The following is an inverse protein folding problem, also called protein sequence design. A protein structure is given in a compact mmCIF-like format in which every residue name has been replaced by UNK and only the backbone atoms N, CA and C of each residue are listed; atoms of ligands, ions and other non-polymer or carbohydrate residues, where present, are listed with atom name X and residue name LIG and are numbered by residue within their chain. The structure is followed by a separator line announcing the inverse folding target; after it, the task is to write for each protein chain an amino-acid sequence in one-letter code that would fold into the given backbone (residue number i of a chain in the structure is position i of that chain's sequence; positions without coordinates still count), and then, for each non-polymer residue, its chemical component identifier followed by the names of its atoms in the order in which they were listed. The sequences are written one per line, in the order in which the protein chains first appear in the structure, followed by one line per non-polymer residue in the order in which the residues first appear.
data_IF_871797241882
#
_entry.id   IF_871797241882
#
_cell.length_a   1.000
_cell.length_b   1.000
_cell.length_c   1.000
_cell.angle_alpha   90.00
_cell.angle_beta   90.00
_cell.angle_gamma   90.00
#
_symmetry.space_group_name_H-M   'P 1'
#
loop_
_entity.id
_entity.type
_entity.pdbx_description
1 polymer ?
#
# COMPACT_ATOMS: atom_id res chain seq x y z
N UNK A 1 -2.93 5.68 -31.23
CA UNK A 1 -4.73 5.78 -30.67
C UNK A 1 -4.23 5.32 -29.53
N UNK A 2 -3.86 5.34 -28.22
CA UNK A 2 -3.34 4.34 -26.71
C UNK A 2 -2.52 5.36 -25.93
N UNK A 3 -2.01 6.50 -26.49
CA UNK A 3 -1.00 7.14 -25.41
C UNK A 3 -1.87 8.40 -24.60
N UNK A 4 -2.83 8.71 -24.98
CA UNK A 4 -4.07 9.60 -24.12
C UNK A 4 -4.63 9.39 -23.39
N UNK A 5 -4.67 7.84 -22.75
CA UNK A 5 -5.85 7.46 -22.05
C UNK A 5 -4.97 6.72 -20.50
N UNK A 6 -3.60 7.22 -20.83
CA UNK A 6 -2.70 6.57 -19.57
C UNK A 6 -2.69 7.50 -17.89
N UNK A 7 -2.92 8.79 -18.35
CA UNK A 7 -3.02 9.96 -17.49
C UNK A 7 -3.82 10.16 -17.33
N UNK A 8 -5.43 9.90 -16.86
CA UNK A 8 -6.12 9.65 -16.24
C UNK A 8 -6.11 10.05 -14.61
N UNK A 9 -6.52 11.01 -13.95
CA UNK A 9 -6.35 10.73 -12.34
C UNK A 9 -7.16 9.69 -12.11
N UNK A 10 -6.19 8.69 -11.39
CA UNK A 10 -6.51 7.24 -11.01
C UNK A 10 -6.84 7.41 -9.37
N UNK A 11 -6.35 8.36 -8.73
CA UNK A 11 -6.73 8.44 -7.16
C UNK A 11 -6.84 10.27 -6.92
N UNK A 12 -7.96 10.88 -6.54
CA UNK A 12 -8.12 11.84 -5.88
C UNK A 12 -8.55 12.03 -5.13
N UNK A 13 -8.00 13.05 -4.28
CA UNK A 13 -8.22 13.41 -2.43
C UNK A 13 -8.71 14.33 -2.83
N UNK A 14 -9.85 15.29 -1.74
CA UNK A 14 -9.86 16.51 -2.14
C UNK A 14 -10.32 17.06 -0.62
N UNK A 15 -10.08 17.39 -0.37
CA UNK A 15 -10.40 18.23 1.22
C UNK A 15 -10.66 17.45 2.39
N UNK A 16 -9.73 16.33 2.49
CA UNK A 16 -10.04 15.40 3.37
C UNK A 16 -9.61 15.95 4.95
N UNK A 17 -10.95 15.86 5.95
CA UNK A 17 -10.48 15.46 7.36
C UNK A 17 -10.84 14.66 8.11
N UNK A 18 -9.82 14.27 8.57
CA UNK A 18 -10.42 13.40 10.06
C UNK A 18 -9.98 13.41 11.19
N UNK A 19 -10.51 12.64 12.29
CA UNK A 19 -10.36 12.87 13.91
C UNK A 19 -10.30 11.54 14.56
N UNK A 20 -9.98 11.48 15.58
CA UNK A 20 -10.30 10.73 16.53
C UNK A 20 -10.70 11.40 17.88
N UNK A 21 -11.77 10.89 18.39
CA UNK A 21 -12.30 11.86 19.67
C UNK A 21 -11.99 13.71 19.39
N UNK A 22 -10.67 14.34 20.24
CA UNK A 22 -10.14 15.56 19.83
C UNK A 22 -9.05 15.45 18.98
N UNK A 23 -8.65 14.69 18.86
CA UNK A 23 -7.54 14.83 18.12
C UNK A 23 -7.63 15.05 16.66
N UNK A 24 -6.99 16.07 15.59
CA UNK A 24 -7.10 16.31 14.20
C UNK A 24 -5.58 14.79 13.49
N UNK A 25 -6.45 14.28 12.61
CA UNK A 25 -5.50 13.43 12.17
C UNK A 25 -5.07 14.33 11.08
N UNK A 26 -6.15 14.29 10.15
CA UNK A 26 -5.74 14.95 8.87
C UNK A 26 -6.73 16.38 8.71
N UNK A 27 -6.01 17.02 7.98
CA UNK A 27 -7.18 18.64 8.10
C UNK A 27 -7.06 19.32 6.34
N UNK A 28 -7.99 18.96 5.62
CA UNK A 28 -8.02 19.63 4.20
C UNK A 28 -6.65 19.26 3.50
N UNK A 29 -6.88 17.50 3.48
CA UNK A 29 -5.60 17.04 2.64
C UNK A 29 -6.29 17.12 1.28
N UNK A 30 -5.21 17.16 0.95
CA UNK A 30 -5.86 16.92 -1.01
C UNK A 30 -4.12 16.08 -1.73
N UNK A 31 -4.73 15.25 -2.34
CA UNK A 31 -3.55 14.33 -3.43
C UNK A 31 -4.37 14.53 -4.31
N UNK A 32 -3.22 14.15 -5.63
CA UNK A 32 -3.40 13.23 -6.96
C UNK A 32 -2.62 12.87 -7.13
N UNK A 33 -3.10 11.39 -7.83
CA UNK A 33 -2.01 10.40 -8.74
C UNK A 33 -3.05 9.96 -10.00
N UNK A 34 -1.57 9.98 -10.83
CA UNK A 34 -2.27 9.82 -12.17
C UNK A 34 -1.84 8.55 -12.51
N UNK A 35 -2.26 7.83 -13.55
CA UNK A 35 -2.28 6.58 -13.94
C UNK A 35 -0.66 6.73 -14.96
N UNK A 36 0.23 5.85 -14.24
CA UNK A 36 2.01 6.08 -14.67
C UNK A 36 2.51 6.61 -13.84
N UNK A 37 2.32 7.25 -12.60
CA UNK A 37 3.10 8.01 -11.85
C UNK A 37 3.18 6.91 -10.66
N UNK A 38 4.14 7.44 -9.57
CA UNK A 38 4.64 7.23 -8.29
C UNK A 38 4.64 7.76 -7.05
N UNK A 39 4.24 8.23 -6.82
CA UNK A 39 4.23 9.33 -5.56
C UNK A 39 4.71 8.67 -4.30
N UNK A 40 5.61 9.00 -3.85
CA UNK A 40 6.28 8.90 -2.28
C UNK A 40 4.95 10.11 -1.62
N UNK A 41 4.61 9.04 -0.20
CA UNK A 41 4.12 10.06 0.96
C UNK A 41 4.87 9.77 2.05
N UNK A 42 5.24 11.13 2.48
CA UNK A 42 6.22 10.99 3.20
C UNK A 42 5.77 12.09 4.82
N UNK A 43 6.50 12.60 6.10
CA UNK A 43 5.85 12.78 6.90
C UNK A 43 6.68 12.51 8.17
N UNK A 44 5.97 13.15 9.45
CA UNK A 44 6.70 12.54 10.76
C UNK A 44 5.96 11.40 11.31
N UNK A 45 6.34 10.50 12.05
CA UNK A 45 5.60 9.38 12.59
C UNK A 45 4.06 10.36 13.64
N UNK A 46 2.79 9.56 12.53
CA UNK A 46 1.70 10.17 13.19
C UNK A 46 1.11 11.42 12.91
N UNK A 47 2.03 11.84 11.57
CA UNK A 47 1.67 12.59 10.24
C UNK A 47 0.07 12.13 9.68
N UNK A 48 -0.12 11.17 9.99
CA UNK A 48 -1.89 10.58 9.08
C UNK A 48 -1.53 9.80 8.26
N UNK A 49 0.38 9.52 7.88
CA UNK A 49 0.23 8.74 6.60
C UNK A 49 -0.80 7.77 6.48
N UNK A 50 -0.89 6.68 7.50
CA UNK A 50 -2.01 5.43 7.31
C UNK A 50 -3.19 5.45 7.57
N UNK A 51 -3.61 6.32 7.91
CA UNK A 51 -4.95 7.43 7.96
C UNK A 51 -5.49 7.51 6.60
N UNK A 52 -4.14 8.26 5.83
CA UNK A 52 -4.98 8.81 4.31
C UNK A 52 -4.79 7.36 3.87
N UNK A 53 -4.09 6.54 4.06
CA UNK A 53 -4.08 5.30 2.90
C UNK A 53 -5.59 4.36 3.34
N UNK A 54 -5.67 4.62 4.06
CA UNK A 54 -6.98 3.92 5.04
C UNK A 54 -8.19 4.31 4.04
N UNK A 55 -8.19 5.62 4.68
CA UNK A 55 -9.35 6.40 3.63
C UNK A 55 -9.14 5.85 2.25
N UNK A 56 -8.21 6.14 1.30
CA UNK A 56 -7.74 6.10 0.18
C UNK A 56 -8.81 4.73 -0.09
N UNK A 57 -8.38 3.58 0.66
CA UNK A 57 -8.94 2.32 0.43
C UNK A 57 -9.85 2.13 0.90
N UNK A 58 -10.60 3.00 1.09
CA UNK A 58 -12.37 2.47 1.45
C UNK A 58 -12.35 2.20 3.08
N UNK A 59 -11.24 1.91 4.03
CA UNK A 59 -11.30 1.02 4.76
C UNK A 59 -12.04 1.74 6.28
N UNK A 60 -11.81 2.78 6.15
CA UNK A 60 -12.29 4.11 7.13
C UNK A 60 -12.68 5.44 6.36
N UNK A 61 -13.64 5.77 7.11
CA UNK A 61 -14.53 7.12 6.11
C UNK A 61 -13.55 8.12 6.66
N UNK A 62 -13.68 9.27 5.82
CA UNK A 62 -13.20 10.16 5.86
C UNK A 62 -14.41 11.53 6.88
N UNK A 63 -14.32 12.37 7.96
CA UNK A 63 -15.22 13.16 8.30
C UNK A 63 -15.83 13.84 7.50
N UNK A 64 -14.62 14.91 6.58
CA UNK A 64 -14.95 16.10 5.60
C UNK A 64 -14.40 15.66 4.33
N UNK A 65 -14.72 16.00 3.02
CA UNK A 65 -14.11 15.62 1.87
C UNK A 65 -14.35 14.54 1.02
N UNK A 66 -14.02 14.08 0.19
CA UNK A 66 -14.14 13.05 -0.65
C UNK A 66 -12.82 12.17 -1.28
N UNK A 67 -12.81 11.47 -1.71
CA UNK A 67 -12.01 10.27 -2.61
C UNK A 67 -12.51 9.33 -3.77
N UNK A 68 -12.00 9.70 -4.61
CA UNK A 68 -12.46 8.81 -6.13
C UNK A 68 -11.24 8.22 -6.40
N UNK A 69 -11.42 7.04 -6.75
CA UNK A 69 -10.81 5.80 -7.75
C UNK A 69 -11.27 5.58 -8.51
N UNK A 70 -10.56 5.69 -9.79
CA UNK A 70 -10.11 5.15 -11.39
C UNK A 70 -10.02 3.71 -11.31
N UNK A 71 -10.97 2.50 -10.71
CA UNK A 71 -10.58 1.68 -10.55
C UNK A 71 -10.70 0.70 -9.45
N UNK A 72 -10.11 -0.71 -9.68
CA UNK A 72 -9.79 -1.67 -8.38
C UNK A 72 -8.76 -0.74 -7.70
N UNK A 73 -8.19 -0.85 -6.08
CA UNK A 73 -7.46 -0.62 -5.82
C UNK A 73 -6.76 -2.00 -5.13
N UNK A 74 -5.35 -2.00 -5.09
CA UNK A 74 -4.31 -2.68 -4.25
C UNK A 74 -3.78 -2.00 -2.68
N UNK A 75 -4.29 -2.38 -1.37
CA UNK A 75 -3.60 -2.13 -0.32
C UNK A 75 -3.10 -3.08 0.43
N UNK A 76 -1.63 -2.78 0.56
CA UNK A 76 -0.72 -3.10 1.28
C UNK A 76 -0.27 -2.06 2.75
N UNK A 77 -0.85 -3.02 3.82
CA UNK A 77 -0.47 -2.09 5.30
C UNK A 77 0.46 -2.48 5.86
N UNK A 78 0.99 -1.22 6.74
CA UNK A 78 2.13 -1.53 7.08
C UNK A 78 2.15 -2.99 7.81
N UNK A 79 1.51 -3.04 8.85
CA UNK A 79 1.05 -4.56 9.95
C UNK A 79 0.57 -5.07 8.83
N UNK A 80 0.96 -6.31 8.30
CA UNK A 80 0.09 -7.59 7.73
C UNK A 80 -0.94 -8.04 8.58
N UNK A 81 -2.37 -7.59 7.78
CA UNK A 81 -3.45 -8.12 8.36
C UNK A 81 -3.41 -9.71 8.04
N UNK A 82 -2.40 -10.73 8.10
CA UNK A 82 -2.45 -11.87 8.27
C UNK A 82 -3.41 -12.84 9.07
N UNK A 83 -4.21 -14.24 8.52
CA UNK A 83 -4.57 -15.02 9.77
C UNK A 83 -3.73 -16.18 9.96
N UNK A 84 -3.18 -15.73 10.90
CA UNK A 84 -2.01 -16.67 11.47
C UNK A 84 -2.14 -18.40 11.33
N UNK A 85 -3.09 -18.69 11.78
CA UNK A 85 -3.47 -20.01 11.27
C UNK A 85 -3.48 -20.53 9.85
N UNK A 86 -3.61 -20.07 9.23
CA UNK A 86 -3.88 -20.04 7.46
C UNK A 86 -2.31 -19.92 6.57
N UNK A 87 -2.04 -21.09 5.67
CA UNK A 87 -0.79 -21.03 5.01
C UNK A 87 -0.91 -19.51 3.44
N UNK A 88 0.20 -19.65 3.15
CA UNK A 88 -0.15 -18.35 2.00
C UNK A 88 -0.96 -18.43 0.86
N UNK A 89 -0.86 -20.24 0.80
CA UNK A 89 -1.93 -20.78 -0.42
C UNK A 89 -3.62 -20.57 0.16
N UNK A 90 -3.85 -20.46 1.34
CA UNK A 90 -5.43 -20.34 1.65
C UNK A 90 -5.13 -18.77 1.85
N UNK A 91 -4.28 -17.77 1.74
CA UNK A 91 -4.60 -16.49 2.07
C UNK A 91 -5.02 -16.16 0.26
N UNK A 92 -3.84 -16.52 -0.44
CA UNK A 92 -4.19 -16.40 -1.80
C UNK A 92 -5.79 -16.61 -2.63
N UNK A 93 -6.21 -18.00 -2.11
CA UNK A 93 -7.56 -18.35 -2.39
C UNK A 93 -8.75 -17.74 -1.44
N UNK A 94 -8.47 -17.41 -0.43
CA UNK A 94 -9.47 -16.03 0.17
C UNK A 94 -9.41 -15.46 -0.10
N UNK A 95 -8.36 -14.39 -0.36
CA UNK A 95 -8.61 -13.02 -0.95
C UNK A 95 -8.94 -13.01 -2.62
N UNK A 96 -7.97 -13.82 -2.99
CA UNK A 96 -8.67 -14.16 -4.61
C UNK A 96 -10.46 -14.68 -5.16
N UNK A 97 -10.87 -15.27 -4.23
CA UNK A 97 -12.53 -15.32 -4.13
C UNK A 97 -13.28 -14.48 -3.81
N UNK A 98 -12.53 -13.53 -2.63
CA UNK A 98 -13.08 -12.27 -1.80
C UNK A 98 -13.27 -10.93 -3.58
N UNK A 99 -11.95 -11.53 -4.67
CA UNK A 99 -11.94 -10.46 -5.14
C UNK A 99 -12.94 -11.00 -6.55
N UNK A 100 -13.65 -12.36 -6.67
CA UNK A 100 -14.59 -12.74 -7.69
C UNK A 100 -13.24 -13.48 -8.82
N UNK A 101 -12.50 -14.20 -8.09
CA UNK A 101 -11.39 -15.15 -9.05
C UNK A 101 -11.73 -16.19 -8.34
N UNK A 102 -11.39 -17.49 -9.32
CA UNK A 102 -11.64 -18.58 -9.71
C UNK A 102 -9.96 -19.30 -8.50
N UNK A 103 -10.39 -20.38 -7.55
CA UNK A 103 -9.39 -21.33 -6.68
C UNK A 103 -8.13 -21.61 -7.92
N UNK A 104 -7.92 -21.39 -8.98
CA UNK A 104 -7.01 -21.86 -9.75
C UNK A 104 -5.97 -20.92 -9.98
N UNK A 105 -6.96 -19.66 -10.87
CA UNK A 105 -6.59 -18.44 -10.81
C UNK A 105 -5.63 -17.89 -10.00
N UNK A 106 -6.63 -17.77 -8.52
CA UNK A 106 -5.89 -17.14 -7.78
C UNK A 106 -4.63 -17.75 -7.29
N UNK A 107 -4.12 -19.05 -7.27
CA UNK A 107 -2.74 -19.65 -6.69
C UNK A 107 -2.22 -19.64 -7.73
N UNK A 108 -2.28 -19.44 -9.08
CA UNK A 108 -1.57 -19.31 -10.51
C UNK A 108 -1.12 -17.93 -10.37
N UNK A 109 -1.79 -16.80 -10.33
CA UNK A 109 -1.60 -15.61 -10.25
C UNK A 109 -0.66 -15.09 -8.87
N UNK A 110 -1.13 -15.77 -7.59
CA UNK A 110 -0.24 -15.10 -6.31
C UNK A 110 0.77 -16.10 -6.39
N UNK A 111 1.06 -16.95 -7.01
CA UNK A 111 2.58 -18.15 -6.51
C UNK A 111 3.47 -17.25 -7.44
N UNK A 112 2.76 -16.58 -8.93
CA UNK A 112 3.81 -15.97 -9.71
C UNK A 112 4.62 -14.31 -8.89
N UNK A 113 3.42 -13.86 -8.50
CA UNK A 113 4.15 -12.80 -7.72
C UNK A 113 4.88 -13.31 -6.80
N UNK A 114 4.42 -14.32 -5.56
CA UNK A 114 5.09 -14.60 -4.34
C UNK A 114 6.73 -14.77 -5.14
N UNK A 115 7.04 -15.78 -6.50
CA UNK A 115 8.27 -15.69 -6.73
C UNK A 115 8.79 -14.60 -7.19
N UNK A 116 8.43 -13.31 -7.80
CA UNK A 116 9.00 -12.59 -7.97
C UNK A 116 9.87 -12.07 -6.59
N UNK A 117 8.98 -11.96 -5.50
CA UNK A 117 9.68 -11.27 -4.41
C UNK A 117 10.31 -12.44 -3.73
N UNK A 118 10.73 -13.34 -4.41
CA UNK A 118 11.54 -14.83 -3.51
C UNK A 118 10.99 -15.20 -2.45
N UNK A 119 9.65 -15.25 -2.09
CA UNK A 119 8.59 -16.15 -0.96
C UNK A 119 9.52 -17.65 -1.60
N UNK A 120 9.51 -18.52 -0.49
CA UNK A 120 10.09 -19.54 -0.14
C UNK A 120 7.97 -20.48 -0.55
N UNK A 121 8.45 -20.65 -2.07
CA UNK A 121 6.93 -21.74 -2.44
C UNK A 121 6.90 -22.94 -1.86
N UNK A 122 7.54 -23.64 -1.32
CA UNK A 122 7.71 -24.82 -0.98
C UNK A 122 7.08 -24.71 0.49
N UNK A 123 7.15 -24.06 1.57
CA UNK A 123 6.45 -23.70 2.67
C UNK A 123 5.04 -23.63 2.68
N UNK A 124 4.98 -24.80 2.96
CA UNK A 124 3.01 -24.82 3.88
C UNK A 124 2.89 -24.32 5.08
N UNK A 125 3.85 -23.65 5.65
CA UNK A 125 3.90 -23.29 7.11
C UNK A 125 2.72 -21.85 7.19
N UNK A 126 1.78 -22.11 8.72
CA UNK A 126 1.60 -21.19 8.92
C UNK A 126 1.74 -20.24 8.89
N UNK A 127 1.09 -19.14 8.68
CA UNK A 127 2.22 -17.46 8.70
C UNK A 127 2.25 -16.91 10.19
N UNK A 128 1.72 -17.53 10.80
CA UNK A 128 2.20 -16.99 12.38
C UNK A 128 3.89 -17.50 12.25
N UNK A 129 4.27 -18.68 12.00
CA UNK A 129 5.61 -19.68 11.67
C UNK A 129 6.55 -19.18 10.41
N UNK A 130 6.16 -18.18 9.49
CA UNK A 130 6.71 -16.87 9.00
C UNK A 130 7.78 -16.20 9.51
N UNK A 131 9.07 -15.83 9.09
CA UNK A 131 9.43 -14.67 9.21
C UNK A 131 8.86 -13.13 8.75
N UNK A 132 9.12 -11.90 9.50
CA UNK A 132 8.15 -10.86 9.35
C UNK A 132 8.83 -10.12 7.80
N UNK A 133 9.51 -10.98 7.44
CA UNK A 133 9.68 -10.41 5.89
C UNK A 133 8.82 -11.38 5.33
N UNK A 134 8.89 -12.50 4.87
CA UNK A 134 8.59 -13.52 4.15
C UNK A 134 6.62 -13.18 4.54
N UNK A 135 6.14 -12.87 5.85
CA UNK A 135 5.05 -12.04 6.24
C UNK A 135 4.62 -10.93 5.53
N UNK A 136 5.57 -10.02 4.73
CA UNK A 136 5.06 -8.70 4.54
C UNK A 136 5.39 -9.28 2.91
N UNK A 137 6.14 -10.13 2.21
CA UNK A 137 6.03 -10.82 0.50
C UNK A 137 4.68 -10.94 0.59
N UNK A 138 4.33 -11.66 1.44
CA UNK A 138 2.79 -12.16 1.28
C UNK A 138 1.70 -10.89 0.79
N UNK A 139 1.66 -9.90 2.11
CA UNK A 139 0.93 -9.46 2.26
C UNK A 139 1.17 -8.24 0.95
N UNK A 140 2.38 -8.10 0.43
CA UNK A 140 2.44 -7.50 -0.87
C UNK A 140 1.57 -8.02 -2.03
N UNK A 141 2.37 -9.49 -2.08
CA UNK A 141 1.51 -10.65 -2.96
C UNK A 141 0.13 -10.25 -3.06
N UNK A 142 -0.49 -10.31 -1.96
CA UNK A 142 -2.04 -10.06 -2.04
C UNK A 142 -2.62 -8.55 -2.29
N UNK A 143 -2.14 -7.84 -2.14
CA UNK A 143 -2.27 -6.75 -2.26
C UNK A 143 -2.52 -6.31 -3.90
N UNK A 144 -1.50 -7.28 -4.65
CA UNK A 144 -1.40 -7.12 -6.48
C UNK A 144 -2.31 -8.31 -7.00
N UNK A 145 -2.73 -8.97 -5.98
CA UNK A 145 -3.66 -10.40 -6.86
C UNK A 145 -4.32 -10.29 -7.84
N UNK A 146 -5.20 -8.94 -7.72
CA UNK A 146 -5.82 -8.67 -8.69
C UNK A 146 -5.67 -7.76 -9.72
N UNK A 147 -4.48 -7.61 -9.99
CA UNK A 147 -3.87 -6.70 -11.03
C UNK A 147 -4.75 -4.96 -10.82
N UNK A 148 -4.41 -4.57 -9.46
CA UNK A 148 -5.11 -3.24 -9.52
C UNK A 148 -4.97 -2.03 -9.96
N UNK A 149 -5.51 -0.91 -10.90
CA UNK A 149 -5.46 0.32 -11.14
C UNK A 149 -4.38 0.96 -10.30
N UNK A 150 -5.02 1.40 -9.06
CA UNK A 150 -4.05 2.09 -7.91
C UNK A 150 -3.57 0.78 -6.72
N UNK A 151 -1.89 1.23 -6.72
CA UNK A 151 -1.14 0.50 -5.28
C UNK A 151 -1.18 1.37 -4.43
N UNK A 152 -1.42 1.13 -3.20
CA UNK A 152 -2.04 2.08 -1.92
C UNK A 152 -0.91 1.00 -1.24
N UNK A 153 1.00 1.62 -1.13
CA UNK A 153 1.66 0.76 0.11
C UNK A 153 2.62 1.38 1.00
N UNK A 154 1.97 1.10 2.06
CA UNK A 154 2.61 1.55 3.18
C UNK A 154 3.59 0.62 4.37
N UNK A 155 4.88 1.16 4.08
CA UNK A 155 5.83 0.56 4.28
C UNK A 155 5.99 -0.57 3.51
N UNK A 156 6.28 -1.01 2.64
CA UNK A 156 5.64 -2.54 1.78
C UNK A 156 6.62 -3.60 1.53
N UNK A 157 8.33 -2.54 2.06
CA UNK A 157 9.82 -3.24 2.58
C UNK A 157 9.80 -3.32 3.75
N UNK A 158 9.22 -3.35 4.68
CA UNK A 158 9.82 -3.96 6.12
C UNK A 158 10.25 -4.87 6.26
N UNK A 159 11.39 -5.16 6.68
CA UNK A 159 12.18 -6.57 6.67
C UNK A 159 12.38 -7.32 5.85
N UNK A 160 12.49 -6.81 4.74
CA UNK A 160 13.13 -6.94 3.22
C UNK A 160 14.50 -7.26 3.28
N UNK A 161 15.85 -8.28 3.00
CA UNK A 161 16.86 -8.55 2.68
C UNK A 161 16.76 -7.05 1.32
N UNK A 162 18.48 -6.82 1.39
CA UNK A 162 18.96 -5.82 0.15
C UNK A 162 18.46 -6.23 -1.06
N UNK A 163 18.64 -7.86 -1.32
CA UNK A 163 18.16 -7.74 -2.83
C UNK A 163 16.76 -7.81 -3.07
N UNK A 164 15.61 -8.14 -2.21
CA UNK A 164 13.85 -7.78 -2.47
C UNK A 164 13.85 -6.53 -2.17
N UNK A 165 14.38 -5.84 -1.37
CA UNK A 165 14.37 -4.24 -1.54
C UNK A 165 14.53 -3.56 -2.88
N UNK A 166 15.63 -3.53 -3.46
CA UNK A 166 16.24 -3.29 -4.83
C UNK A 166 14.90 -3.74 -5.88
N UNK A 167 14.88 -5.03 -5.64
CA UNK A 167 14.03 -5.11 -6.74
C UNK A 167 12.62 -5.10 -6.55
N UNK A 168 11.76 -4.67 -5.27
CA UNK A 168 10.65 -4.06 -4.73
C UNK A 168 10.18 -2.48 -5.83
N UNK A 169 11.47 -2.01 -6.04
CA UNK A 169 11.78 -0.66 -6.57
C UNK A 169 11.67 -0.88 -7.93
N UNK A 170 12.19 -1.44 -8.68
CA UNK A 170 12.08 -1.93 -10.00
C UNK A 170 10.74 -2.38 -10.42
N UNK A 171 10.17 -3.35 -9.57
CA UNK A 171 8.44 -3.34 -9.71
C UNK A 171 7.63 -1.93 -9.65
N UNK A 172 7.62 -1.26 -8.76
CA UNK A 172 7.43 0.20 -8.57
C UNK A 172 7.80 0.75 -10.27
N UNK A 173 8.80 0.76 -10.93
CA UNK A 173 9.13 1.36 -11.70
C UNK A 173 8.31 0.30 -13.17
N UNK A 174 8.00 -0.94 -13.51
CA UNK A 174 7.25 -1.76 -13.87
C UNK A 174 5.74 -1.53 -14.04
N UNK A 175 5.52 -1.01 -12.61
CA UNK A 175 3.55 -0.81 -12.31
C UNK A 175 3.40 0.86 -13.29
N UNK A 176 4.16 1.88 -12.82
CA UNK A 176 4.27 3.28 -13.47
C UNK A 176 3.75 2.75 -15.04
N UNK A 177 5.11 2.12 -15.83
CA UNK A 177 4.99 1.69 -17.02
C UNK A 177 4.07 0.94 -17.25
N UNK A 178 3.20 0.39 -16.86
CA UNK A 178 2.07 -0.29 -17.28
C UNK A 178 1.16 0.23 -17.12
N UNK A 179 1.29 2.04 -16.13
CA UNK A 179 -0.32 3.03 -16.12
C UNK A 179 -0.56 2.64 -15.08
N UNK A 180 0.04 1.84 -13.90
CA UNK A 180 -0.41 2.04 -12.82
C UNK A 180 -0.43 3.12 -12.17
N UNK A 181 -1.25 3.91 -11.06
CA UNK A 181 -1.08 4.99 -10.31
C UNK A 181 -0.09 4.20 -8.74
N UNK A 182 0.35 4.13 -8.39
CA UNK A 182 1.23 3.75 -6.94
C UNK A 182 1.44 4.65 -6.03
N UNK A 183 1.19 4.94 -5.05
CA UNK A 183 1.47 5.50 -3.31
C UNK A 183 2.31 4.77 -2.66
N UNK A 184 3.89 5.39 -2.33
CA UNK A 184 4.12 4.78 -1.28
C UNK A 184 4.66 5.45 -0.06
N UNK A 185 4.05 5.10 1.28
CA UNK A 185 4.65 5.41 2.11
C UNK A 185 6.36 4.93 2.52
N UNK A 186 7.04 5.79 2.77
CA UNK A 186 8.33 5.53 2.69
C UNK A 186 8.95 6.76 3.55
N UNK A 187 9.94 6.09 4.60
CA UNK A 187 10.97 7.17 5.40
C UNK A 187 12.16 7.18 5.17
N UNK A 188 12.16 6.37 3.91
CA UNK A 188 14.02 6.19 3.14
C UNK A 188 14.28 7.35 1.42
N UNK A 189 14.63 8.67 2.44
CA UNK A 189 14.85 9.57 1.36
C UNK A 189 15.97 9.00 0.40
N UNK A 190 17.06 8.07 0.45
CA UNK A 190 17.66 7.41 -1.06
C UNK A 190 16.77 7.21 -1.91
N UNK A 191 15.70 6.96 -1.79
CA UNK A 191 14.92 5.89 -2.77
C UNK A 191 13.72 7.23 -3.01
N UNK A 192 13.59 8.67 -3.24
CA UNK A 192 12.74 9.53 -3.30
C UNK A 192 12.88 9.63 -5.16
N UNK A 193 14.93 9.54 -5.36
CA UNK A 193 14.74 9.22 -6.83
C UNK A 193 13.94 9.00 -7.44
N UNK A 194 13.88 7.50 -7.21
CA UNK A 194 13.05 6.67 -8.12
C UNK A 194 11.31 7.14 -7.80
N UNK A 195 10.98 7.84 -7.09
CA UNK A 195 9.64 8.46 -7.36
C UNK A 195 9.28 9.21 -8.24
N UNK A 196 8.40 9.63 -9.09
CA UNK A 196 8.09 11.10 -9.18
C UNK A 196 7.69 11.98 -8.98
N UNK A 197 7.30 12.25 -7.61
CA UNK A 197 6.90 12.97 -6.71
C UNK A 197 7.17 12.65 -5.04
N UNK A 198 6.89 13.48 -4.55
CA UNK A 198 7.23 13.74 -3.19
C UNK A 198 5.83 14.78 -2.10
N UNK A 199 5.00 13.89 -1.68
CA UNK A 199 4.03 14.82 -0.91
C UNK A 199 4.42 13.90 0.39
N UNK A 200 4.50 15.53 1.32
CA UNK A 200 4.42 15.12 2.61
C UNK A 200 3.58 16.05 3.51
N UNK A 201 2.91 14.97 4.46
CA UNK A 201 1.72 15.30 5.10
C UNK A 201 2.15 15.84 6.32
N UNK A 202 1.81 17.34 6.75
CA UNK A 202 2.12 18.77 7.77
C UNK A 202 2.21 17.41 9.00
N UNK A 203 2.88 17.58 9.79
CA UNK A 203 2.56 17.54 11.65
C UNK A 203 1.59 17.75 12.07
N UNK A 204 0.68 17.69 12.63
CA UNK A 204 -0.15 18.54 12.90
C UNK A 204 0.39 19.17 14.52
N UNK A 205 0.10 20.23 14.87
CA UNK A 205 0.84 21.31 15.86
C UNK A 205 0.37 20.26 17.45
N UNK A 206 -0.87 19.43 17.60
CA UNK A 206 -1.61 18.88 18.64
C UNK A 206 -0.87 18.16 19.41
N UNK A 207 0.46 17.62 18.91
CA UNK A 207 0.85 16.58 19.78
C UNK A 207 2.31 17.02 20.71
N UNK A 208 2.28 18.37 21.25
CA UNK A 208 2.86 18.28 21.97
C UNK A 208 3.02 17.65 23.55
N UNK A 209 4.29 16.60 23.81
CA UNK A 209 4.07 15.76 24.67
C UNK A 209 3.47 15.65 26.07
N UNK A 210 2.85 15.65 26.63
CA UNK A 210 2.04 15.78 27.78
C UNK A 210 3.16 14.69 28.33
N UNK A 211 3.96 15.61 29.62
CA UNK A 211 5.28 15.48 30.02
C UNK A 211 4.43 13.71 30.56
N UNK A 212 5.40 13.02 31.33
CA UNK A 212 5.27 11.91 32.33
C UNK A 212 5.20 12.46 33.52
N UNK A 213 4.41 12.22 34.04
CA UNK A 213 4.07 12.97 35.82
C UNK A 213 5.37 12.27 36.43
N UNK A 214 5.74 13.09 37.05
CA UNK A 214 6.94 12.66 37.89
C UNK A 214 6.39 11.55 39.04
#
# INVERSE_FOLDING_TARGET
MQTSDRMLNQLVVTGVDKRYGRTTILEGVDLTVRGGEVVALTGENGAGKTTLMRICAGLIRADRGEVKVGGAIGYCPQAPGLFELLTAEDHLVMFGRGAGLGRAESLERGQAILAEFGFPLHERAATRDLSGGTRQKLNLALALLTDPNVLLLDEPYQGFDRGTYVNFWDHCEKWRANGKAVVVVTHMLAELERVDRVVELPAHPSRSHHGAPR
#
